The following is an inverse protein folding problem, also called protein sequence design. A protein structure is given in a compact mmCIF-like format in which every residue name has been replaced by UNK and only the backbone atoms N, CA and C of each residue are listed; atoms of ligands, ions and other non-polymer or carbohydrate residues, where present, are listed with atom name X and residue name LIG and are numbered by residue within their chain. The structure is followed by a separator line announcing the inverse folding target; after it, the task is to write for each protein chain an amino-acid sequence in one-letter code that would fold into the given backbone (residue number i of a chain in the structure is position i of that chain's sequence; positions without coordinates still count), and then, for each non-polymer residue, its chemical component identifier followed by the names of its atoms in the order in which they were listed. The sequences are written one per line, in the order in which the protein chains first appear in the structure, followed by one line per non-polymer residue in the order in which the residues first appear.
data_IF_094009250509
#
_entry.id   IF_094009250509
#
_cell.length_a   1.000
_cell.length_b   1.000
_cell.length_c   1.000
_cell.angle_alpha   90.00
_cell.angle_beta   90.00
_cell.angle_gamma   90.00
#
_symmetry.space_group_name_H-M   'P 1'
#
loop_
_entity.id
_entity.type
_entity.pdbx_description
1 polymer ?
#
# COMPACT_ATOMS: atom_id res chain seq x y z
N UNK A 1 -6.52 -12.47 1.36
CA UNK A 1 -5.85 -11.26 0.17
C UNK A 1 -5.68 -12.48 -0.64
N UNK A 2 -5.01 -13.05 -0.99
CA UNK A 2 -4.92 -14.13 -2.31
C UNK A 2 -5.68 -14.99 -2.51
N UNK A 3 -6.93 -14.75 -2.92
CA UNK A 3 -8.11 -16.07 -2.99
C UNK A 3 -8.77 -15.55 -4.51
N UNK A 4 -9.31 -16.87 -5.00
CA UNK A 4 -10.18 -16.92 -6.31
C UNK A 4 -11.71 -15.94 -5.98
N UNK A 5 -11.87 -15.56 -5.05
CA UNK A 5 -13.42 -14.95 -4.68
C UNK A 5 -12.48 -12.78 -5.09
N UNK A 6 -11.75 -12.43 -4.26
CA UNK A 6 -11.18 -11.60 -4.91
C UNK A 6 -10.89 -10.88 -6.28
N UNK A 7 -9.68 -12.05 -7.07
CA UNK A 7 -9.99 -11.76 -8.40
C UNK A 7 -11.09 -11.91 -9.31
N UNK A 8 -12.27 -12.59 -9.11
CA UNK A 8 -13.10 -12.64 -9.44
C UNK A 8 -13.94 -11.18 -9.28
N UNK A 9 -13.94 -10.56 -8.28
CA UNK A 9 -14.51 -9.47 -8.24
C UNK A 9 -13.62 -8.46 -9.04
N UNK A 10 -12.26 -8.22 -8.81
CA UNK A 10 -11.47 -7.25 -9.62
C UNK A 10 -11.56 -7.86 -11.31
N UNK A 11 -11.92 -9.10 -11.80
CA UNK A 11 -12.51 -9.35 -13.06
C UNK A 11 -13.67 -8.45 -13.41
N UNK A 12 -14.63 -8.71 -12.70
CA UNK A 12 -16.12 -8.06 -12.74
C UNK A 12 -16.26 -6.69 -13.02
N UNK A 13 -14.71 -5.67 -12.25
CA UNK A 13 -15.08 -4.73 -12.27
C UNK A 13 -13.63 -4.37 -13.17
N UNK A 14 -13.45 -4.82 -13.83
CA UNK A 14 -12.47 -4.69 -15.06
C UNK A 14 -11.17 -4.49 -14.34
N UNK A 15 -10.41 -4.67 -13.69
CA UNK A 15 -9.67 -4.02 -12.76
C UNK A 15 -8.68 -5.31 -13.45
N UNK A 16 -7.16 -4.79 -13.75
CA UNK A 16 -5.92 -6.00 -13.44
C UNK A 16 -5.99 -6.61 -11.95
N UNK A 17 -5.75 -7.39 -12.11
CA UNK A 17 -4.90 -8.39 -11.34
C UNK A 17 -3.69 -8.00 -10.39
N UNK A 18 -3.68 -7.23 -9.56
CA UNK A 18 -2.38 -6.53 -8.51
C UNK A 18 -2.07 -7.83 -7.64
N UNK A 19 -2.96 -8.61 -7.36
CA UNK A 19 -2.96 -9.54 -6.03
C UNK A 19 -1.50 -10.37 -6.40
N UNK A 20 -0.61 -10.53 -5.41
CA UNK A 20 0.68 -10.95 -5.23
C UNK A 20 -0.21 -12.69 -5.13
N UNK A 21 0.63 -13.71 -5.83
CA UNK A 21 0.72 -14.67 -5.71
C UNK A 21 1.16 -15.51 -4.14
N UNK A 22 0.37 -16.25 -3.45
CA UNK A 22 0.99 -16.68 -2.11
C UNK A 22 1.35 -18.28 -2.21
N UNK A 23 2.55 -18.67 -1.35
CA UNK A 23 2.56 -19.87 -1.64
C UNK A 23 2.39 -20.66 -0.73
N UNK A 24 1.79 -22.23 -0.54
CA UNK A 24 0.79 -22.96 0.45
C UNK A 24 1.61 -24.12 0.77
N UNK A 25 1.51 -24.50 1.65
CA UNK A 25 1.90 -26.13 2.77
C UNK A 25 2.26 -27.04 1.01
N UNK A 26 3.76 -27.20 1.36
CA UNK A 26 3.83 -28.33 0.07
C UNK A 26 3.47 -27.93 -1.22
N UNK A 27 3.55 -26.51 -1.08
CA UNK A 27 3.20 -25.88 -3.09
C UNK A 27 4.04 -24.71 -2.94
N UNK A 28 5.21 -24.74 -3.04
CA UNK A 28 5.62 -23.18 -3.21
C UNK A 28 5.30 -22.36 -4.61
N UNK A 29 5.82 -20.99 -5.23
CA UNK A 29 5.96 -20.48 -5.82
C UNK A 29 6.55 -20.98 -6.86
N UNK A 30 5.82 -21.20 -8.20
CA UNK A 30 6.63 -21.47 -9.39
C UNK A 30 7.50 -19.66 -9.96
N UNK A 31 8.46 -20.33 -10.70
CA UNK A 31 9.23 -18.93 -10.95
C UNK A 31 8.62 -17.80 -11.67
N UNK A 32 7.30 -18.30 -12.67
CA UNK A 32 6.43 -17.06 -13.50
C UNK A 32 6.34 -16.95 -12.16
N UNK A 33 5.43 -16.96 -10.80
CA UNK A 33 4.97 -16.34 -9.70
C UNK A 33 5.64 -15.01 -9.11
N UNK A 34 6.82 -16.02 -9.29
CA UNK A 34 7.80 -15.46 -8.15
C UNK A 34 8.57 -13.99 -9.54
N UNK A 35 8.60 -14.19 -10.67
CA UNK A 35 9.22 -12.98 -11.20
C UNK A 35 7.61 -11.81 -11.45
N UNK A 36 6.27 -12.48 -11.48
CA UNK A 36 5.28 -11.37 -11.36
C UNK A 36 5.08 -11.00 -9.90
N UNK A 37 5.47 -11.37 -8.90
CA UNK A 37 5.44 -10.90 -7.52
C UNK A 37 6.43 -9.72 -7.55
N UNK A 38 7.46 -10.34 -7.78
CA UNK A 38 8.66 -8.78 -7.95
C UNK A 38 8.22 -8.21 -8.71
N UNK A 39 8.25 -7.97 -9.71
CA UNK A 39 7.10 -6.55 -10.67
C UNK A 39 6.06 -5.78 -9.69
N UNK A 40 5.39 -6.63 -9.33
CA UNK A 40 4.14 -5.41 -8.41
C UNK A 40 4.90 -5.54 -7.06
N UNK A 41 5.41 -5.82 -6.37
CA UNK A 41 6.15 -5.40 -5.35
C UNK A 41 6.80 -4.56 -5.84
N UNK A 42 7.41 -3.65 -6.90
CA UNK A 42 7.90 -2.25 -6.98
C UNK A 42 6.65 -1.21 -7.12
N UNK A 43 5.56 -1.67 -7.65
CA UNK A 43 4.13 -0.93 -7.73
C UNK A 43 3.86 -0.68 -6.10
N UNK A 44 3.48 -1.91 -5.17
CA UNK A 44 3.47 -1.72 -3.87
C UNK A 44 3.85 -1.15 -2.79
N UNK A 45 5.54 -1.29 -3.16
CA UNK A 45 6.24 -0.03 -2.35
C UNK A 45 5.99 0.86 -2.11
N UNK A 46 5.70 1.76 -2.60
CA UNK A 46 5.43 3.23 -2.93
C UNK A 46 4.05 2.87 -1.74
N UNK A 47 3.13 2.42 -2.66
CA UNK A 47 1.77 2.58 -1.09
C UNK A 47 2.21 1.84 0.00
N UNK A 48 2.98 0.74 -0.02
CA UNK A 48 3.53 0.34 1.40
C UNK A 48 4.50 0.96 2.46
N UNK A 49 5.06 1.81 1.86
CA UNK A 49 5.92 3.11 2.47
C UNK A 49 5.17 4.04 3.08
N UNK A 50 3.86 4.33 2.47
CA UNK A 50 2.80 5.51 2.70
C UNK A 50 1.89 5.12 4.35
N UNK A 51 1.53 3.81 4.14
CA UNK A 51 1.01 2.98 5.18
C UNK A 51 2.00 3.47 6.22
N UNK A 52 2.89 2.67 6.26
CA UNK A 52 4.62 2.14 7.26
C UNK A 52 5.14 3.98 7.58
N UNK A 53 5.06 4.77 7.02
CA UNK A 53 4.81 6.44 7.62
C UNK A 53 3.68 6.32 8.27
N UNK A 54 2.95 6.62 7.97
CA UNK A 54 1.06 7.36 8.47
C UNK A 54 1.60 6.30 10.19
N UNK A 55 1.79 5.27 9.95
CA UNK A 55 1.90 4.41 11.14
C UNK A 55 2.96 4.48 12.41
N UNK A 56 4.32 4.78 12.04
CA UNK A 56 5.23 5.51 12.57
C UNK A 56 5.36 6.68 12.78
N UNK A 57 5.32 7.18 11.93
CA UNK A 57 5.58 8.96 12.40
C UNK A 57 4.10 9.94 12.66
N UNK A 58 3.18 9.27 11.38
CA UNK A 58 1.99 9.77 12.29
C UNK A 58 1.02 8.94 13.57
N UNK A 59 1.43 7.89 13.91
CA UNK A 59 0.86 7.25 14.78
C UNK A 59 -0.52 7.08 14.69
N UNK A 60 -0.70 6.33 12.99
CA UNK A 60 -1.92 5.66 12.85
C UNK A 60 -2.03 4.73 12.05
N UNK A 61 -1.98 4.04 13.30
CA UNK A 61 -2.31 2.51 13.27
C UNK A 61 -3.84 2.09 13.70
N UNK A 62 -4.32 2.84 14.64
CA UNK A 62 -5.78 2.83 15.38
C UNK A 62 -6.31 4.09 15.04
N UNK A 63 -7.94 4.11 15.10
CA UNK A 63 -8.68 5.39 15.16
C UNK A 63 -8.04 6.01 16.77
N UNK A 64 -8.64 7.04 16.63
CA UNK A 64 -8.05 7.62 18.05
C UNK A 64 -10.14 7.89 18.80
N UNK A 65 -10.39 8.83 17.49
CA UNK A 65 -12.19 9.09 17.76
C UNK A 65 -13.21 7.78 18.09
N UNK A 66 -14.55 8.52 18.49
CA UNK A 66 -15.58 7.69 18.26
C UNK A 66 -16.04 8.47 17.13
N UNK A 67 -16.95 7.46 15.80
CA UNK A 67 -17.70 8.03 15.25
C UNK A 67 -16.67 8.24 13.94
N UNK A 68 -17.27 8.03 12.71
CA UNK A 68 -16.68 8.05 11.62
C UNK A 68 -16.11 9.28 10.47
N UNK A 69 -17.24 10.54 11.16
CA UNK A 69 -17.02 11.78 10.92
C UNK A 69 -15.51 12.53 11.44
N UNK A 70 -15.21 12.20 12.74
CA UNK A 70 -13.60 12.48 13.44
C UNK A 70 -12.83 11.68 12.83
N UNK A 71 -12.41 10.16 12.45
CA UNK A 71 -11.62 9.05 11.94
C UNK A 71 -11.53 9.75 10.91
N UNK A 72 -12.65 9.99 9.79
CA UNK A 72 -11.88 10.31 8.66
C UNK A 72 -11.64 11.75 8.77
N UNK A 73 -11.86 12.80 9.24
CA UNK A 73 -11.13 13.58 9.47
C UNK A 73 -9.53 13.73 9.31
N UNK A 74 -9.49 12.96 10.38
CA UNK A 74 -8.41 12.53 11.17
C UNK A 74 -7.37 11.87 10.00
N UNK A 75 -7.91 10.79 9.39
CA UNK A 75 -7.24 10.40 8.07
C UNK A 75 -6.62 11.23 7.42
N UNK A 76 -8.20 12.30 6.70
CA UNK A 76 -7.72 13.19 5.56
C UNK A 76 -6.43 14.34 5.99
N UNK A 77 -6.45 14.71 6.97
CA UNK A 77 -5.54 15.67 7.73
C UNK A 77 -3.93 14.72 7.94
N UNK A 78 -3.99 13.40 8.42
CA UNK A 78 -2.62 12.94 8.01
C UNK A 78 -2.39 12.56 6.92
N UNK A 79 -2.96 11.92 5.88
CA UNK A 79 -2.67 12.34 4.47
C UNK A 79 -2.32 13.64 3.75
N UNK A 80 -2.75 14.69 3.68
CA UNK A 80 -2.23 15.97 3.66
C UNK A 80 -0.77 15.98 4.38
N UNK A 81 -0.41 15.81 5.62
CA UNK A 81 0.96 15.90 6.60
C UNK A 81 1.99 14.96 6.26
N UNK A 82 1.66 13.40 5.36
CA UNK A 82 2.43 12.99 4.36
C UNK A 82 2.80 13.21 3.07
N UNK A 83 1.85 13.53 2.44
CA UNK A 83 2.54 13.99 0.68
C UNK A 83 3.14 15.80 1.17
N UNK A 84 2.87 16.32 2.41
CA UNK A 84 3.59 17.32 2.50
C UNK A 84 4.91 16.90 2.68
N UNK A 85 5.17 16.09 3.83
CA UNK A 85 6.15 15.03 4.64
C UNK A 85 7.42 15.17 2.93
N UNK A 86 6.62 13.99 2.47
CA UNK A 86 7.21 13.50 1.03
C UNK A 86 7.40 14.68 -0.54
N UNK A 87 7.28 15.78 0.15
CA UNK A 87 7.27 17.24 -0.82
C UNK A 87 8.66 17.29 -0.23
N UNK A 88 8.52 17.90 1.03
CA UNK A 88 9.88 18.10 1.17
C UNK A 88 11.14 17.48 1.43
N UNK A 89 10.76 16.33 1.53
CA UNK A 89 11.82 15.33 1.16
C UNK A 89 12.57 14.91 -0.22
N UNK A 90 11.84 15.35 -1.01
CA UNK A 90 12.27 15.58 -2.24
C UNK A 90 13.14 16.93 -2.78
N UNK A 91 12.38 17.48 -2.27
CA UNK A 91 12.95 19.33 -2.04
C UNK A 91 14.54 19.36 -1.27
N UNK A 92 14.24 18.50 -0.05
CA UNK A 92 15.77 18.81 0.35
C UNK A 92 16.77 17.66 -0.01
N UNK A 93 16.45 16.89 -1.31
CA UNK A 93 17.32 16.10 -1.94
C UNK A 93 18.55 16.44 -2.61
N UNK A 94 19.98 17.54 -2.64
CA UNK A 94 20.54 17.51 -3.60
C UNK A 94 20.23 17.41 -4.83
N UNK A 95 20.18 17.70 -6.02
CA UNK A 95 19.70 16.97 -7.28
C UNK A 95 21.29 16.87 -7.36
N UNK A 96 21.57 15.45 -7.71
CA UNK A 96 23.01 15.12 -8.25
C UNK A 96 23.04 15.91 -9.39
N UNK A 97 24.05 16.53 -9.75
CA UNK A 97 24.22 16.83 -11.50
C UNK A 97 24.75 16.13 -12.10
#
# INVERSE_FOLDING_TARGET
YDSKENRQHLKEHRLLDGIMRKAHRNRPLTEDQTKRNRYLSKTRYVVEQSFGTLHRKFRYARAAYFGLVKVSAQSHLKAMCLNLLKAANKLSVPVAA
#
